data_IF_766108075563
#
_entry.id   IF_766108075563
#
_cell.length_a   1.000
_cell.length_b   1.000
_cell.length_c   1.000
_cell.angle_alpha   90.00
_cell.angle_beta   90.00
_cell.angle_gamma   90.00
#
_symmetry.space_group_name_H-M   'P 1'
#
loop_
_entity.id
_entity.type
_entity.pdbx_description
1 polymer ?
#
# COMPACT_ATOMS: atom_id res chain seq x y z
N UNK A 1 52.25 -34.98 -53.19
CA UNK A 1 50.84 -34.49 -54.33
C UNK A 1 50.12 -33.12 -53.47
N UNK A 2 51.05 -31.76 -53.47
CA UNK A 2 50.85 -30.95 -54.37
C UNK A 2 49.93 -30.56 -55.35
N UNK A 3 49.13 -29.42 -54.83
CA UNK A 3 48.59 -28.67 -55.93
C UNK A 3 48.13 -27.20 -54.80
N UNK A 4 49.15 -25.91 -54.46
CA UNK A 4 49.68 -24.88 -55.25
C UNK A 4 48.00 -23.87 -55.62
N UNK A 5 48.07 -22.97 -55.19
CA UNK A 5 48.30 -21.47 -55.01
C UNK A 5 47.79 -20.62 -54.20
N UNK A 6 48.27 -19.79 -53.84
CA UNK A 6 49.11 -18.45 -54.21
C UNK A 6 48.57 -17.51 -54.98
N UNK A 7 48.61 -16.02 -54.93
CA UNK A 7 49.07 -15.28 -54.42
C UNK A 7 48.08 -13.92 -54.49
N UNK A 8 48.45 -12.75 -54.24
CA UNK A 8 49.59 -12.18 -53.51
C UNK A 8 48.74 -10.34 -53.15
N UNK A 9 50.18 -10.19 -51.78
CA UNK A 9 50.16 -8.70 -51.88
C UNK A 9 49.58 -7.73 -51.62
N UNK A 10 49.61 -6.30 -50.97
CA UNK A 10 50.80 -5.52 -50.86
C UNK A 10 50.17 -4.79 -49.36
N UNK A 11 51.35 -4.80 -48.76
CA UNK A 11 52.75 -3.52 -48.35
C UNK A 11 52.32 -2.34 -47.54
N UNK A 12 52.47 -2.36 -46.28
CA UNK A 12 53.11 -1.88 -45.12
C UNK A 12 53.25 -0.29 -44.87
N UNK A 13 52.90 0.14 -43.54
CA UNK A 13 53.83 0.66 -42.43
C UNK A 13 53.70 1.75 -42.22
N UNK A 14 53.98 2.31 -41.16
CA UNK A 14 54.08 3.37 -40.55
C UNK A 14 53.39 4.60 -41.11
N UNK A 15 52.91 5.18 -39.62
CA UNK A 15 52.83 6.67 -38.84
C UNK A 15 52.41 6.54 -37.21
N UNK A 16 53.38 6.32 -36.74
CA UNK A 16 53.69 6.98 -35.06
C UNK A 16 53.58 8.08 -34.68
N UNK A 17 52.19 9.03 -34.33
CA UNK A 17 52.48 9.65 -33.14
C UNK A 17 51.46 10.02 -32.05
N UNK A 18 52.96 9.88 -30.84
CA UNK A 18 52.31 10.02 -29.46
C UNK A 18 52.40 11.61 -29.65
N UNK A 19 51.44 11.99 -27.96
CA UNK A 19 51.13 13.25 -27.75
C UNK A 19 50.05 13.12 -26.71
N UNK A 20 49.96 12.51 -25.14
CA UNK A 20 50.27 13.19 -24.19
C UNK A 20 49.11 14.29 -23.98
N UNK A 21 48.60 14.04 -22.73
CA UNK A 21 48.05 14.67 -22.12
C UNK A 21 46.44 14.90 -22.05
N UNK A 22 45.30 14.29 -20.74
CA UNK A 22 44.60 14.93 -20.70
C UNK A 22 44.09 14.14 -19.63
N UNK A 23 43.88 13.93 -18.15
CA UNK A 23 43.29 13.39 -17.13
C UNK A 23 42.00 14.39 -17.30
N UNK A 24 40.96 13.59 -18.21
CA UNK A 24 39.25 13.78 -17.79
C UNK A 24 39.28 13.08 -16.42
N UNK A 25 39.44 14.05 -15.85
CA UNK A 25 38.62 13.63 -14.66
C UNK A 25 37.15 13.04 -14.96
N UNK A 26 36.29 12.00 -14.91
CA UNK A 26 35.27 12.05 -14.47
C UNK A 26 34.45 12.88 -13.96
N UNK A 27 34.49 14.21 -14.29
CA UNK A 27 33.17 14.95 -12.97
C UNK A 27 31.97 13.95 -12.89
N UNK A 28 32.24 13.77 -11.43
CA UNK A 28 31.19 13.08 -11.16
C UNK A 28 29.86 14.03 -11.18
N UNK A 29 28.59 13.42 -12.19
CA UNK A 29 27.74 14.33 -12.13
C UNK A 29 27.42 14.49 -10.76
N UNK A 30 26.83 15.58 -10.34
CA UNK A 30 26.64 16.22 -9.32
C UNK A 30 25.60 14.93 -9.19
N UNK A 31 25.57 14.55 -8.21
CA UNK A 31 25.00 13.31 -7.08
C UNK A 31 23.30 14.38 -6.90
N UNK A 32 22.36 13.45 -7.77
CA UNK A 32 21.15 13.92 -7.65
C UNK A 32 20.51 14.36 -6.27
N UNK A 33 20.13 15.33 -5.82
CA UNK A 33 19.76 15.23 -4.31
C UNK A 33 18.59 14.31 -3.84
N UNK A 34 19.32 13.30 -3.51
CA UNK A 34 18.46 12.07 -3.87
C UNK A 34 18.07 11.79 -1.88
N UNK A 35 17.02 11.61 -1.34
CA UNK A 35 16.47 11.37 -0.24
C UNK A 35 17.02 10.01 0.19
N UNK A 36 17.76 9.32 -0.54
CA UNK A 36 18.37 8.15 -0.23
C UNK A 36 18.52 7.92 0.80
N UNK A 37 17.86 6.15 1.21
CA UNK A 37 18.47 5.06 2.42
C UNK A 37 18.94 4.60 2.20
N UNK A 38 20.90 4.86 2.61
CA UNK A 38 21.91 3.38 2.44
C UNK A 38 21.31 2.00 2.61
N UNK A 39 20.23 1.71 2.28
CA UNK A 39 19.91 0.08 2.78
C UNK A 39 17.92 0.09 2.58
N UNK A 40 17.92 -1.13 2.46
CA UNK A 40 16.73 -1.80 1.98
C UNK A 40 15.47 -1.54 3.28
N UNK A 41 14.37 -0.44 3.28
CA UNK A 41 13.92 -0.43 3.98
C UNK A 41 12.82 -1.95 4.65
N UNK A 42 12.59 -2.71 3.93
CA UNK A 42 12.00 -3.81 4.15
C UNK A 42 12.48 -4.73 3.50
N UNK A 43 12.09 -6.32 3.62
CA UNK A 43 11.99 -7.72 3.10
C UNK A 43 10.73 -7.77 3.45
N UNK A 44 10.24 -8.59 1.95
CA UNK A 44 9.06 -9.47 1.65
C UNK A 44 9.59 -11.03 1.51
N UNK A 45 8.74 -11.68 1.94
CA UNK A 45 8.82 -12.83 1.95
C UNK A 45 8.05 -14.04 2.38
N UNK A 46 7.75 -15.22 1.71
CA UNK A 46 6.81 -16.21 1.80
C UNK A 46 6.99 -17.21 3.07
N UNK A 47 6.14 -18.08 4.06
CA UNK A 47 6.57 -19.12 4.88
C UNK A 47 5.94 -19.72 4.04
N UNK A 48 5.75 -21.02 3.47
CA UNK A 48 5.21 -21.98 2.97
C UNK A 48 4.89 -22.67 4.23
N UNK A 49 3.40 -23.11 4.38
CA UNK A 49 2.55 -23.90 5.08
C UNK A 49 2.40 -25.69 4.65
N UNK A 50 2.17 -26.40 5.00
CA UNK A 50 1.65 -28.08 4.77
C UNK A 50 1.16 -28.75 5.48
N UNK A 51 -0.08 -28.65 5.75
CA UNK A 51 -0.88 -29.40 6.46
C UNK A 51 -1.29 -31.13 5.48
N UNK A 52 -1.08 -32.31 6.31
CA UNK A 52 -1.37 -33.29 5.72
C UNK A 52 -2.11 -33.73 6.75
N UNK A 53 -3.52 -34.31 6.27
CA UNK A 53 -4.02 -35.39 7.25
C UNK A 53 -4.75 -36.89 6.55
N UNK A 54 -4.31 -37.57 7.22
CA UNK A 54 -4.86 -39.15 7.31
C UNK A 54 -6.17 -39.38 7.13
N UNK A 55 -7.07 -40.01 5.60
CA UNK A 55 -7.98 -39.77 5.39
C UNK A 55 -8.92 -41.16 6.56
N UNK A 56 -8.08 -42.27 6.98
CA UNK A 56 -8.68 -43.56 7.72
C UNK A 56 -8.34 -43.18 8.80
N UNK A 57 -7.42 -42.54 9.23
CA UNK A 57 -7.53 -41.95 11.05
C UNK A 57 -7.46 -40.47 11.11
N UNK A 58 -6.67 -39.71 13.11
CA UNK A 58 -7.10 -38.83 13.17
C UNK A 58 -5.66 -38.39 13.17
N UNK A 59 -4.67 -38.51 12.44
CA UNK A 59 -3.22 -38.23 12.44
C UNK A 59 -3.07 -37.09 11.39
N UNK A 60 -2.51 -36.00 12.04
CA UNK A 60 -1.73 -34.74 11.11
C UNK A 60 -0.56 -34.41 10.85
N UNK A 61 -0.01 -33.99 10.37
CA UNK A 61 1.44 -32.94 10.40
C UNK A 61 0.96 -31.83 9.44
N UNK A 62 1.74 -31.23 10.62
CA UNK A 62 1.99 -29.96 10.26
C UNK A 62 3.26 -29.06 9.94
N UNK A 63 3.81 -28.97 8.43
CA UNK A 63 5.11 -28.51 8.61
C UNK A 63 5.83 -30.19 8.93
N UNK A 64 5.81 -30.98 9.03
CA UNK A 64 6.77 -31.99 9.38
C UNK A 64 6.24 -32.78 11.02
N UNK A 65 5.95 -31.83 11.42
CA UNK A 65 5.46 -32.41 13.15
C UNK A 65 4.20 -32.76 13.04
N UNK A 66 3.92 -33.47 14.34
CA UNK A 66 2.91 -34.06 14.32
C UNK A 66 1.66 -33.32 15.22
N UNK A 67 0.70 -33.34 14.27
CA UNK A 67 -0.39 -32.81 14.91
C UNK A 67 -2.03 -33.67 15.23
N UNK A 68 -1.95 -33.25 16.54
CA UNK A 68 -3.64 -34.43 17.40
C UNK A 68 -4.73 -33.71 16.20
N UNK A 69 -5.38 -33.80 15.13
CA UNK A 69 -6.59 -33.44 14.33
C UNK A 69 -7.68 -34.24 14.22
N UNK A 70 -8.77 -33.97 14.34
CA UNK A 70 -10.36 -35.10 13.82
C UNK A 70 -9.81 -35.30 12.54
N UNK A 71 -10.87 -36.47 12.76
CA UNK A 71 -10.61 -37.51 11.39
C UNK A 71 -11.04 -37.07 10.06
N UNK A 72 -10.61 -36.60 9.03
CA UNK A 72 -11.51 -35.69 7.88
C UNK A 72 -12.76 -37.17 7.52
N UNK A 73 -13.40 -36.33 6.98
CA UNK A 73 -14.79 -37.33 6.19
C UNK A 73 -14.98 -37.26 5.08
N UNK A 74 -15.29 -38.16 4.18
CA UNK A 74 -15.11 -38.39 2.71
C UNK A 74 -16.89 -38.65 2.46
N UNK A 75 -17.60 -37.52 2.26
CA UNK A 75 -19.33 -37.92 2.16
C UNK A 75 -19.37 -36.90 0.31
N UNK A 76 -20.30 -38.25 0.01
CA UNK A 76 -20.36 -37.79 -1.45
C UNK A 76 -19.37 -37.58 -2.54
N UNK A 77 -17.94 -38.48 -2.07
CA UNK A 77 -16.77 -38.09 -2.89
C UNK A 77 -16.07 -36.54 -2.67
N UNK A 78 -16.68 -36.49 -1.70
CA UNK A 78 -15.59 -35.41 -1.13
C UNK A 78 -15.07 -35.16 0.08
N UNK A 79 -14.08 -34.53 0.59
CA UNK A 79 -13.29 -34.33 1.61
C UNK A 79 -14.12 -33.31 2.39
N UNK A 80 -13.87 -33.40 3.76
CA UNK A 80 -14.10 -32.42 5.06
C UNK A 80 -13.88 -32.51 6.11
N UNK A 81 -13.43 -31.32 6.56
CA UNK A 81 -12.42 -31.49 7.80
C UNK A 81 -13.11 -30.46 8.63
N UNK A 82 -13.16 -30.70 10.33
CA UNK A 82 -13.65 -29.87 11.22
C UNK A 82 -13.19 -28.46 11.18
N UNK A 83 -13.77 -27.55 11.20
CA UNK A 83 -13.54 -26.00 12.34
C UNK A 83 -11.76 -26.07 13.32
N UNK A 84 -11.92 -27.41 13.89
CA UNK A 84 -10.82 -27.84 14.86
C UNK A 84 -9.55 -27.65 13.83
N UNK A 85 -9.83 -28.53 13.05
CA UNK A 85 -8.36 -28.90 12.02
C UNK A 85 -7.95 -27.10 11.69
N UNK A 86 -8.76 -26.71 11.18
CA UNK A 86 -8.02 -25.15 10.91
C UNK A 86 -7.53 -24.36 11.22
N UNK A 87 -8.03 -24.49 12.68
CA UNK A 87 -7.63 -23.38 13.81
C UNK A 87 -6.73 -24.15 14.21
N UNK A 88 -6.21 -25.23 14.39
CA UNK A 88 -5.59 -25.95 14.75
C UNK A 88 -3.99 -26.15 13.68
N UNK A 89 -4.36 -25.70 12.64
CA UNK A 89 -3.31 -25.41 11.36
C UNK A 89 -2.24 -23.97 11.85
N UNK A 90 -3.80 -23.01 12.62
CA UNK A 90 -2.51 -21.76 12.88
C UNK A 90 -2.56 -21.03 11.41
N UNK A 91 -3.66 -21.42 10.21
CA UNK A 91 -4.03 -20.34 9.33
C UNK A 91 -5.00 -19.48 9.21
N UNK A 92 -6.65 -19.92 10.23
CA UNK A 92 -7.45 -19.44 10.87
C UNK A 92 -6.57 -18.35 11.54
N UNK A 93 -7.23 -16.97 12.07
CA UNK A 93 -6.69 -15.89 12.95
C UNK A 93 -8.51 -16.35 14.14
N UNK A 94 -9.73 -16.63 13.43
CA UNK A 94 -10.47 -16.68 14.28
C UNK A 94 -11.63 -18.04 13.64
N UNK A 95 -12.33 -18.60 14.50
CA UNK A 95 -13.18 -19.86 13.91
C UNK A 95 -14.29 -19.74 14.91
N UNK A 96 -15.19 -19.47 14.85
CA UNK A 96 -16.87 -19.02 15.52
C UNK A 96 -17.92 -19.65 15.24
N UNK A 97 -18.78 -20.60 16.29
CA UNK A 97 -19.97 -21.12 15.96
C UNK A 97 -21.27 -20.17 15.99
N UNK A 98 -21.79 -19.78 15.29
CA UNK A 98 -23.36 -19.61 15.69
C UNK A 98 -24.28 -20.48 15.58
N UNK A 99 -24.74 -21.01 17.04
CA UNK A 99 -26.00 -21.68 16.92
C UNK A 99 -27.14 -21.37 16.67
N UNK A 100 -27.52 -20.45 16.51
CA UNK A 100 -28.93 -19.69 16.05
C UNK A 100 -28.84 -19.85 14.55
N UNK A 101 -27.89 -19.55 13.66
CA UNK A 101 -28.16 -19.51 12.53
C UNK A 101 -27.15 -20.60 11.58
N UNK A 102 -26.90 -21.41 12.89
CA UNK A 102 -26.07 -23.23 11.70
C UNK A 102 -25.15 -23.02 11.40
N UNK A 103 -23.80 -21.46 12.09
CA UNK A 103 -22.96 -20.98 10.86
C UNK A 103 -21.91 -21.12 11.40
N UNK A 104 -20.88 -21.58 10.62
CA UNK A 104 -19.48 -21.49 11.15
C UNK A 104 -18.99 -20.11 10.66
N UNK A 105 -18.03 -19.41 11.26
CA UNK A 105 -17.69 -18.00 11.03
C UNK A 105 -16.47 -18.25 11.01
N UNK A 106 -15.14 -17.53 10.06
CA UNK A 106 -14.14 -18.49 9.58
C UNK A 106 -13.42 -16.57 8.87
N UNK A 107 -12.26 -16.34 9.64
CA UNK A 107 -11.05 -15.43 9.75
C UNK A 107 -10.39 -16.10 9.65
N UNK A 108 -9.20 -15.88 8.28
CA UNK A 108 -7.87 -16.23 8.08
C UNK A 108 -6.88 -14.86 8.40
N UNK A 109 -5.58 -15.37 8.71
CA UNK A 109 -4.98 -14.67 9.14
C UNK A 109 -4.36 -13.42 8.09
N UNK A 110 -4.10 -12.11 8.55
CA UNK A 110 -3.95 -11.16 7.14
C UNK A 110 -2.72 -11.38 6.63
N UNK A 111 -1.79 -12.77 7.08
CA UNK A 111 -0.65 -12.99 6.40
C UNK A 111 -1.32 -14.15 5.50
N UNK A 112 -2.20 -14.63 5.30
CA UNK A 112 -2.95 -15.67 4.84
C UNK A 112 -3.43 -15.05 3.61
N UNK A 113 -4.36 -14.18 3.89
CA UNK A 113 -5.40 -13.66 3.00
C UNK A 113 -5.36 -11.85 3.65
N UNK A 114 -5.01 -11.26 3.23
CA UNK A 114 -5.38 -9.72 3.27
C UNK A 114 -6.29 -9.19 3.43
N UNK A 115 -7.64 -9.30 3.35
CA UNK A 115 -9.05 -9.38 3.01
C UNK A 115 -9.30 -10.38 3.80
N UNK A 116 -8.88 -10.32 5.41
CA UNK A 116 -9.58 -11.01 6.11
C UNK A 116 -11.17 -11.26 6.22
N UNK A 117 -11.50 -11.62 5.29
CA UNK A 117 -13.18 -11.06 5.49
C UNK A 117 -13.95 -12.35 6.17
N UNK A 118 -14.79 -12.29 7.17
CA UNK A 118 -15.22 -13.43 7.90
C UNK A 118 -16.20 -14.13 7.26
N UNK A 119 -15.84 -15.36 6.58
CA UNK A 119 -16.61 -15.99 5.84
C UNK A 119 -17.50 -17.07 6.32
N UNK A 120 -18.62 -16.83 6.32
CA UNK A 120 -19.79 -17.79 6.92
C UNK A 120 -19.83 -19.28 6.05
N UNK A 121 -20.18 -20.38 6.65
CA UNK A 121 -20.50 -21.74 6.10
C UNK A 121 -21.78 -22.02 7.35
N UNK A 122 -22.97 -21.98 6.28
CA UNK A 122 -23.97 -22.78 7.10
C UNK A 122 -24.10 -24.29 6.75
N UNK A 123 -24.38 -24.92 7.91
CA UNK A 123 -24.78 -25.87 7.99
C UNK A 123 -25.98 -26.30 6.70
N UNK A 124 -25.84 -27.06 5.91
CA UNK A 124 -27.10 -27.57 4.93
C UNK A 124 -27.06 -27.09 4.08
N UNK A 125 -26.20 -25.65 3.81
CA UNK A 125 -26.46 -24.52 2.17
C UNK A 125 -25.17 -24.34 1.87
N UNK A 126 -25.43 -25.27 0.08
CA UNK A 126 -24.28 -24.48 -0.66
C UNK A 126 -23.85 -23.84 -1.14
N UNK A 127 -24.03 -22.14 -0.18
CA UNK A 127 -23.38 -20.52 -0.71
C UNK A 127 -22.31 -20.71 0.22
N UNK A 128 -21.40 -19.53 0.22
CA UNK A 128 -20.90 -18.74 1.46
C UNK A 128 -21.69 -17.73 1.54
N UNK A 129 -21.46 -16.89 3.41
CA UNK A 129 -21.62 -15.91 3.33
C UNK A 129 -20.72 -14.83 3.65
N UNK A 130 -20.77 -13.48 3.78
CA UNK A 130 -19.86 -12.69 3.50
C UNK A 130 -20.99 -11.72 4.38
N UNK A 131 -20.39 -11.15 5.40
CA UNK A 131 -21.48 -10.07 6.50
C UNK A 131 -22.98 -10.46 6.56
N UNK A 132 -22.92 -11.18 6.64
CA UNK A 132 -24.72 -11.96 6.88
C UNK A 132 -25.12 -12.76 4.79
N UNK A 133 -24.75 -12.10 3.96
CA UNK A 133 -24.95 -12.21 3.03
C UNK A 133 -24.63 -13.00 2.03
N UNK A 134 -25.47 -13.85 1.26
CA UNK A 134 -24.85 -15.00 0.49
C UNK A 134 -24.45 -14.61 -0.99
N UNK A 135 -23.04 -15.45 -0.90
CA UNK A 135 -22.28 -15.22 -2.32
C UNK A 135 -22.92 -15.83 -3.22
N UNK A 136 -23.94 -15.47 -4.19
CA UNK A 136 -24.41 -15.53 -5.15
C UNK A 136 -23.75 -16.45 -6.42
N UNK A 137 -23.09 -16.32 -6.38
CA UNK A 137 -22.22 -17.16 -7.61
C UNK A 137 -21.17 -18.34 -7.05
N UNK A 138 -20.84 -18.26 -6.09
CA UNK A 138 -20.15 -19.34 -5.72
C UNK A 138 -20.60 -20.62 -4.89
N UNK A 139 -21.00 -21.87 -5.20
CA UNK A 139 -22.01 -22.72 -5.38
C UNK A 139 -20.21 -23.64 -4.04
N UNK A 140 -20.72 -24.54 -3.12
CA UNK A 140 -20.06 -25.04 -1.91
C UNK A 140 -20.88 -26.20 -1.72
N UNK A 141 -20.04 -27.86 -1.69
CA UNK A 141 -20.66 -28.55 -0.73
C UNK A 141 -21.36 -28.21 0.49
N UNK A 142 -22.24 -28.90 1.04
CA UNK A 142 -23.33 -28.24 1.96
C UNK A 142 -22.42 -28.92 2.93
N UNK A 143 -21.95 -28.09 4.27
CA UNK A 143 -21.33 -28.16 5.44
C UNK A 143 -22.14 -28.96 6.32
N UNK A 144 -21.72 -29.44 7.20
CA UNK A 144 -22.65 -30.19 7.75
C UNK A 144 -22.49 -30.37 9.95
N UNK A 145 -22.91 -31.36 10.31
CA UNK A 145 -23.09 -31.38 11.65
C UNK A 145 -22.28 -33.04 11.61
N UNK A 146 -21.66 -33.69 12.17
CA UNK A 146 -21.54 -34.64 13.04
C UNK A 146 -20.89 -34.74 14.01
N UNK A 147 -21.59 -36.05 15.09
CA UNK A 147 -20.65 -36.42 16.09
C UNK A 147 -20.24 -34.93 17.43
N UNK A 148 -21.46 -33.97 17.31
CA UNK A 148 -21.24 -32.66 17.70
C UNK A 148 -20.36 -31.39 16.78
N UNK A 149 -19.74 -31.87 15.89
CA UNK A 149 -18.48 -31.24 15.21
C UNK A 149 -18.97 -30.94 14.04
N UNK A 150 -18.69 -29.33 13.36
CA UNK A 150 -18.77 -28.59 12.16
C UNK A 150 -17.80 -29.55 11.08
N UNK A 151 -18.26 -29.86 9.88
CA UNK A 151 -17.62 -30.46 8.85
C UNK A 151 -17.78 -29.32 7.70
N UNK A 152 -16.32 -28.69 7.21
CA UNK A 152 -16.42 -27.68 5.99
C UNK A 152 -15.54 -28.22 5.20
N UNK A 153 -16.23 -28.20 3.54
CA UNK A 153 -15.51 -28.00 2.44
C UNK A 153 -13.99 -28.54 2.37
N UNK A 154 -13.05 -29.16 1.73
CA UNK A 154 -12.00 -28.15 1.42
C UNK A 154 -11.55 -27.67 0.42
N UNK A 155 -12.10 -27.69 -0.80
CA UNK A 155 -12.80 -26.95 -2.03
C UNK A 155 -12.84 -25.80 -1.86
N UNK A 156 -13.88 -25.16 -0.37
CA UNK A 156 -14.16 -24.48 -0.37
C UNK A 156 -12.66 -22.75 0.42
N UNK A 157 -11.83 -23.59 0.74
CA UNK A 157 -10.84 -23.36 1.17
C UNK A 157 -10.02 -22.38 0.71
N UNK A 158 -10.31 -22.72 -0.47
CA UNK A 158 -9.49 -21.68 -2.26
C UNK A 158 -9.86 -20.36 -1.89
N UNK A 159 -11.22 -20.28 -1.50
CA UNK A 159 -12.01 -18.79 -1.44
C UNK A 159 -10.88 -18.24 0.12
N UNK A 160 -10.30 -18.66 0.68
CA UNK A 160 -9.48 -18.10 1.90
C UNK A 160 -7.77 -18.42 1.98
N UNK A 161 -7.70 -18.63 0.48
CA UNK A 161 -5.67 -18.59 0.65
C UNK A 161 -5.52 -19.77 0.67
N UNK A 162 -6.42 -21.17 0.98
CA UNK A 162 -5.39 -22.49 1.35
C UNK A 162 -6.12 -23.47 -0.21
N UNK A 163 -4.65 -23.94 -0.62
CA UNK A 163 -5.16 -25.08 -1.57
C UNK A 163 -5.31 -26.22 -1.01
N UNK A 164 -5.96 -27.33 -1.57
CA UNK A 164 -6.70 -28.36 -1.00
C UNK A 164 -6.00 -29.45 -2.47
N UNK A 165 -5.16 -30.67 -1.77
CA UNK A 165 -5.42 -31.98 -2.68
C UNK A 165 -5.76 -33.00 -1.86
N UNK A 166 -5.86 -33.95 -2.62
CA UNK A 166 -6.28 -35.50 -2.31
C UNK A 166 -5.75 -36.23 -2.82
N UNK A 167 -4.38 -37.16 -2.34
CA UNK A 167 -4.27 -38.31 -3.03
C UNK A 167 -3.55 -39.53 -2.42
N UNK A 168 -3.72 -40.78 -2.55
CA UNK A 168 -3.16 -41.99 -2.36
C UNK A 168 -3.85 -41.81 -0.77
N UNK A 169 -4.98 -41.68 0.03
CA UNK A 169 -5.23 -41.86 1.24
C UNK A 169 -5.36 -40.48 2.35
N UNK A 170 -4.73 -39.57 1.55
CA UNK A 170 -4.07 -38.03 2.81
C UNK A 170 -4.76 -36.79 1.55
N UNK A 171 -5.07 -36.06 2.61
CA UNK A 171 -5.47 -34.93 2.14
C UNK A 171 -4.34 -34.08 2.41
N UNK A 172 -3.92 -32.69 1.72
CA UNK A 172 -2.89 -32.08 1.39
C UNK A 172 -3.82 -30.52 1.78
N UNK A 173 -3.24 -29.95 2.22
CA UNK A 173 -3.55 -28.21 2.95
C UNK A 173 -2.39 -27.31 2.50
N UNK A 174 -2.45 -26.72 1.41
CA UNK A 174 -1.36 -25.90 1.22
C UNK A 174 -1.73 -23.80 1.39
N UNK A 175 -1.01 -23.61 2.07
CA UNK A 175 -0.96 -22.04 2.16
C UNK A 175 0.43 -21.58 2.44
N UNK A 176 0.71 -20.01 2.14
CA UNK A 176 1.49 -19.29 2.56
C UNK A 176 1.11 -17.93 3.31
N UNK A 177 1.96 -17.76 4.52
CA UNK A 177 1.95 -16.38 5.17
C UNK A 177 2.63 -15.31 4.77
N UNK A 178 2.33 -14.43 4.27
CA UNK A 178 3.13 -13.54 3.36
C UNK A 178 3.52 -12.07 4.22
N UNK A 179 4.72 -12.15 4.39
CA UNK A 179 5.31 -11.39 5.59
C UNK A 179 6.41 -10.31 5.14
N UNK A 180 5.73 -8.48 5.78
CA UNK A 180 7.14 -7.42 5.50
C UNK A 180 7.52 -7.48 6.62
N UNK A 181 8.89 -7.79 6.87
CA UNK A 181 10.14 -7.28 7.49
C UNK A 181 10.49 -5.80 7.46
N UNK A 182 9.88 -5.25 7.83
CA UNK A 182 10.39 -3.43 7.97
C UNK A 182 11.52 -3.03 8.63
N UNK A 183 12.61 -2.85 8.38
CA UNK A 183 14.07 -2.74 8.61
C UNK A 183 13.87 -0.90 9.39
N UNK A 184 13.19 -0.50 8.62
CA UNK A 184 13.14 1.18 8.44
C UNK A 184 11.81 1.46 8.19
N UNK A 185 10.87 1.77 9.78
CA UNK A 185 9.89 2.26 9.68
C UNK A 185 9.71 3.53 9.54
N UNK A 186 10.45 4.32 9.77
CA UNK A 186 10.09 5.89 9.46
C UNK A 186 11.99 6.59 9.30
N UNK A 187 12.26 7.40 8.31
CA UNK A 187 13.00 8.29 8.42
C UNK A 187 12.69 9.96 7.93
N UNK A 188 13.83 10.50 7.91
CA UNK A 188 13.54 12.17 7.56
C UNK A 188 14.50 12.44 6.17
N UNK A 189 13.88 13.59 5.47
CA UNK A 189 14.50 14.15 4.02
C UNK A 189 14.21 15.44 4.32
N UNK A 190 15.28 16.07 3.99
CA UNK A 190 15.22 17.83 3.46
C UNK A 190 14.54 17.80 2.26
N UNK A 191 14.64 17.14 1.27
CA UNK A 191 14.21 16.62 -0.18
C UNK A 191 12.73 16.58 -0.97
N UNK A 192 12.15 17.02 -1.68
CA UNK A 192 11.06 17.01 -2.12
C UNK A 192 10.43 15.46 -2.63
N UNK A 193 11.52 14.41 -3.04
CA UNK A 193 10.94 13.28 -3.00
C UNK A 193 11.98 12.44 -2.40
N UNK A 194 11.81 10.79 -2.01
CA UNK A 194 11.70 10.12 -0.87
C UNK A 194 12.37 8.90 -1.67
N UNK A 195 13.99 8.10 -1.94
CA UNK A 195 14.39 7.28 -2.58
C UNK A 195 14.81 5.86 -1.72
N UNK A 196 13.80 4.86 -1.80
CA UNK A 196 14.23 4.03 -1.06
C UNK A 196 14.07 2.31 -2.02
N UNK A 197 14.94 1.34 -1.30
CA UNK A 197 14.60 0.03 -2.30
C UNK A 197 14.20 -1.22 -1.00
N UNK A 198 13.32 -2.28 -1.64
CA UNK A 198 13.17 -3.18 -0.63
C UNK A 198 13.77 -4.45 -1.44
N UNK A 199 13.54 -5.26 -0.87
CA UNK A 199 13.61 -6.93 -1.32
C UNK A 199 12.37 -8.07 -1.29
N UNK A 200 12.11 -8.31 -2.44
CA UNK A 200 11.09 -9.29 -2.13
C UNK A 200 11.44 -10.81 -2.68
N UNK A 201 10.90 -11.52 -1.88
CA UNK A 201 11.25 -13.08 -2.78
C UNK A 201 11.08 -13.24 -3.99
N UNK A 202 11.66 -13.92 -4.74
CA UNK A 202 11.14 -13.73 -6.20
C UNK A 202 10.37 -15.05 -6.60
N UNK A 203 9.28 -15.81 -5.73
CA UNK A 203 8.22 -15.97 -5.74
C UNK A 203 7.05 -15.49 -4.83
N UNK A 204 7.20 -14.28 -4.92
CA UNK A 204 5.56 -12.84 -4.68
C UNK A 204 5.84 -12.44 -6.06
N UNK A 205 4.58 -11.50 -6.21
CA UNK A 205 4.88 -10.63 -7.10
C UNK A 205 5.32 -9.25 -6.75
N UNK A 206 5.87 -8.87 -7.49
CA UNK A 206 6.43 -7.46 -7.12
C UNK A 206 5.54 -6.40 -6.70
N UNK A 207 6.39 -6.02 -5.43
CA UNK A 207 5.64 -5.16 -4.72
C UNK A 207 4.82 -3.59 -5.33
N UNK A 208 3.88 -3.16 -4.56
CA UNK A 208 4.03 -1.85 -4.74
C UNK A 208 3.88 -0.72 -3.80
N UNK A 209 4.27 0.43 -3.56
CA UNK A 209 4.02 1.51 -2.55
C UNK A 209 3.00 2.86 -3.12
N UNK A 210 2.24 2.79 -2.22
CA UNK A 210 0.90 3.56 -1.60
C UNK A 210 1.42 4.78 -1.17
N UNK A 211 1.09 6.08 -1.59
CA UNK A 211 1.30 7.60 -0.74
C UNK A 211 0.02 7.65 -0.42
N UNK A 212 -0.79 7.82 0.65
CA UNK A 212 -2.19 8.05 0.96
C UNK A 212 -1.97 9.61 0.86
N UNK A 213 -2.52 10.41 -0.14
CA UNK A 213 -3.12 11.47 -0.63
C UNK A 213 -4.35 12.53 0.26
N UNK A 214 -4.50 11.33 1.17
CA UNK A 214 -5.90 11.94 1.93
C UNK A 214 -7.40 11.62 1.68
N UNK A 215 -8.41 11.76 2.04
CA UNK A 215 -9.62 10.69 1.77
C UNK A 215 -9.81 10.31 0.59
N UNK A 216 -9.79 9.07 0.47
CA UNK A 216 -9.87 8.01 -0.94
C UNK A 216 -9.05 8.08 -2.01
N UNK A 217 -7.93 9.30 -2.32
CA UNK A 217 -6.71 8.95 -3.49
C UNK A 217 -5.47 8.44 -2.54
N UNK A 218 -5.29 7.16 -3.71
CA UNK A 218 -4.19 6.75 -3.23
C UNK A 218 -3.66 7.12 -4.53
N UNK A 219 -2.02 7.28 -4.52
CA UNK A 219 -0.95 7.53 -5.48
C UNK A 219 -0.41 5.94 -5.47
N UNK A 220 -0.22 5.54 -7.01
CA UNK A 220 0.73 4.47 -6.93
C UNK A 220 1.98 4.59 -7.64
N UNK A 221 3.04 4.25 -7.11
CA UNK A 221 4.57 4.26 -7.35
C UNK A 221 4.85 2.51 -8.23
N UNK A 222 5.18 2.84 -8.85
CA UNK A 222 6.11 1.65 -9.69
C UNK A 222 7.35 1.28 -9.88
N UNK A 223 7.68 0.75 -8.62
CA UNK A 223 9.46 0.48 -8.64
C UNK A 223 10.06 0.03 -9.64
N UNK A 224 11.59 0.51 -9.72
CA UNK A 224 11.94 -0.36 -11.15
C UNK A 224 13.16 -1.09 -10.45
N UNK A 225 12.86 -2.55 -10.81
CA UNK A 225 14.00 -3.34 -10.67
C UNK A 225 15.37 -3.18 -10.66
N UNK A 226 16.10 -3.24 -9.53
CA UNK A 226 17.61 -3.12 -9.71
C UNK A 226 18.32 -3.99 -9.50
N UNK A 227 18.15 -4.95 -8.73
CA UNK A 227 18.81 -6.12 -8.85
C UNK A 227 18.39 -7.50 -8.66
N UNK A 228 18.42 -8.80 -9.16
CA UNK A 228 17.99 -9.54 -9.24
C UNK A 228 19.21 -11.01 -8.44
N UNK A 229 18.71 -12.32 -8.06
CA UNK A 229 18.99 -13.58 -7.52
C UNK A 229 19.83 -13.22 -6.41
N UNK A 230 19.41 -12.03 -5.63
CA UNK A 230 20.12 -11.65 -4.11
C UNK A 230 19.86 -13.06 -3.35
N UNK A 231 20.90 -13.74 -3.03
CA UNK A 231 20.86 -15.02 -1.83
C UNK A 231 20.87 -14.71 -0.93
N UNK A 232 19.81 -14.78 0.26
CA UNK A 232 19.62 -14.24 1.57
C UNK A 232 19.15 -15.27 2.58
N UNK A 233 19.24 -15.87 3.78
CA UNK A 233 18.67 -16.71 4.62
C UNK A 233 17.65 -17.63 4.20
N UNK A 234 18.51 -18.43 2.75
CA UNK A 234 18.08 -19.35 2.05
C UNK A 234 17.40 -19.56 1.26
N UNK A 235 16.91 -18.33 0.68
CA UNK A 235 15.82 -17.85 -0.04
C UNK A 235 16.34 -16.45 -0.77
N UNK A 236 16.22 -16.10 -2.13
CA UNK A 236 16.26 -15.72 -3.66
C UNK A 236 15.12 -14.31 -3.68
N UNK A 237 16.16 -13.04 -3.71
CA UNK A 237 15.34 -11.68 -3.66
C UNK A 237 15.55 -11.37 -5.03
N UNK A 238 14.86 -10.50 -5.07
CA UNK A 238 14.84 -9.15 -6.24
C UNK A 238 14.75 -7.35 -5.52
N UNK A 239 15.60 -6.99 -6.05
CA UNK A 239 15.83 -5.43 -5.43
C UNK A 239 14.73 -4.57 -5.99
N UNK A 240 13.70 -4.07 -5.53
CA UNK A 240 13.08 -2.81 -6.34
C UNK A 240 13.43 -1.56 -5.51
N UNK A 241 13.41 -0.51 -5.94
CA UNK A 241 13.36 1.00 -6.00
C UNK A 241 12.33 1.44 -6.58
N UNK A 242 12.06 2.39 -5.11
CA UNK A 242 11.01 3.53 -5.68
C UNK A 242 11.49 4.77 -5.09
N UNK A 243 11.21 5.91 -5.67
CA UNK A 243 11.43 7.56 -5.79
C UNK A 243 9.84 7.76 -5.59
N UNK A 244 9.70 8.37 -4.35
CA UNK A 244 8.23 9.12 -4.85
C UNK A 244 8.02 10.23 -4.49
N UNK A 245 7.58 11.36 -4.86
CA UNK A 245 7.49 12.63 -3.88
C UNK A 245 6.35 12.99 -2.88
N UNK A 246 7.40 13.63 -2.10
CA UNK A 246 6.82 13.88 -0.54
C UNK A 246 6.64 15.29 -0.30
N UNK A 247 5.40 15.28 0.65
CA UNK A 247 4.77 16.92 1.19
C UNK A 247 5.87 16.52 2.19
N UNK A 248 5.92 18.10 2.29
CA UNK A 248 6.32 18.65 3.77
C UNK A 248 5.53 18.29 4.77
N UNK A 249 6.34 17.65 6.51
CA UNK A 249 5.76 17.17 7.45
C UNK A 249 5.81 15.63 7.50
N UNK A 250 4.76 15.14 7.19
CA UNK A 250 4.28 13.51 7.64
C UNK A 250 3.63 13.23 6.18
N UNK A 251 4.30 11.82 5.91
CA UNK A 251 4.22 11.12 4.57
C UNK A 251 3.82 9.91 5.48
N UNK A 252 2.73 9.55 5.54
CA UNK A 252 2.36 7.90 5.27
C UNK A 252 2.32 6.94 4.44
N UNK A 253 3.41 6.30 4.14
CA UNK A 253 2.95 5.31 2.92
C UNK A 253 2.87 3.58 3.20
N UNK A 254 2.25 3.11 2.35
CA UNK A 254 2.47 1.75 2.47
C UNK A 254 3.33 0.85 1.32
N UNK A 255 3.42 0.22 1.82
CA UNK A 255 4.05 -0.85 1.02
C UNK A 255 3.38 -2.28 1.04
N UNK A 256 2.99 -2.70 -0.26
CA UNK A 256 2.03 -3.84 -0.40
C UNK A 256 2.39 -4.76 -1.89
N UNK A 257 2.00 -6.01 -1.35
CA UNK A 257 1.98 -6.87 -2.51
C UNK A 257 0.62 -7.49 -2.95
N UNK A 258 0.98 -7.47 -3.80
CA UNK A 258 -0.83 -8.09 -4.42
C UNK A 258 -0.85 -9.35 -4.02
N UNK A 259 0.17 -10.31 -3.02
CA UNK A 259 -0.37 -11.78 -2.92
C UNK A 259 -1.00 -11.26 -1.34
N UNK A 260 -0.87 -10.18 -0.95
CA UNK A 260 -1.23 -9.87 0.50
C UNK A 260 -0.81 -9.62 1.64
N UNK A 261 0.86 -9.05 1.41
CA UNK A 261 1.40 -8.55 2.54
C UNK A 261 1.92 -7.11 2.53
N UNK A 262 1.36 -6.60 3.70
CA UNK A 262 0.85 -5.07 3.89
C UNK A 262 1.35 -4.56 4.77
N UNK A 263 2.38 -3.40 4.93
CA UNK A 263 2.63 -2.69 5.94
C UNK A 263 3.13 -1.27 5.37
N UNK A 264 2.94 -0.07 7.39
CA UNK A 264 3.47 1.05 6.89
C UNK A 264 4.27 1.46 7.43
N UNK A 265 4.67 2.28 6.39
CA UNK A 265 6.24 3.27 7.21
C UNK A 265 5.85 4.74 6.62
N UNK A 266 6.90 5.77 7.52
CA UNK A 266 6.50 7.09 7.45
C UNK A 266 8.03 7.59 7.19
N UNK A 267 7.68 8.58 6.24
CA UNK A 267 8.61 9.71 5.52
C UNK A 267 8.24 10.75 5.61
N UNK A 268 9.13 11.40 6.94
CA UNK A 268 9.34 12.99 7.44
C UNK A 268 10.02 14.15 6.40
N UNK A 269 9.47 14.79 6.08
CA UNK A 269 9.73 15.64 5.09
C UNK A 269 10.06 17.43 5.91
N UNK A 270 11.22 17.69 6.04
CA UNK A 270 11.83 18.45 7.08
C UNK A 270 12.28 20.16 5.65
N UNK A 271 11.40 20.49 5.18
CA UNK A 271 12.32 21.38 3.95
C UNK A 271 13.28 22.34 5.17
N UNK A 272 14.18 22.60 3.90
CA UNK A 272 15.74 23.51 4.20
C UNK A 272 14.79 24.78 3.95
N UNK A 273 15.07 25.62 5.20
CA UNK A 273 14.45 26.91 4.67
C UNK A 273 15.44 28.37 3.75
N UNK A 274 16.13 27.36 3.04
CA UNK A 274 17.04 28.01 1.61
C UNK A 274 16.06 27.63 0.30
N UNK A 275 15.26 26.68 0.64
CA UNK A 275 14.27 26.48 -0.46
C UNK A 275 12.87 26.22 -0.04
N UNK A 276 12.56 27.18 0.57
CA UNK A 276 10.78 27.18 1.13
C UNK A 276 9.82 25.88 0.42
N UNK A 277 9.09 24.99 0.75
CA UNK A 277 8.52 24.26 0.19
C UNK A 277 7.53 25.56 -0.95
N UNK A 278 6.99 24.47 -2.13
CA UNK A 278 5.98 25.17 -2.52
C UNK A 278 4.37 25.10 -2.22
N UNK A 279 3.89 26.02 -2.51
CA UNK A 279 2.32 25.75 -2.09
C UNK A 279 1.70 25.14 -3.61
N UNK A 280 1.13 23.82 -2.51
CA UNK A 280 0.38 22.62 -4.17
C UNK A 280 -0.54 23.26 -4.81
N UNK A 281 -0.87 23.72 -5.92
CA UNK A 281 -2.18 23.73 -6.75
C UNK A 281 -2.50 22.62 -7.20
N UNK A 282 -4.20 22.63 -7.34
CA UNK A 282 -4.23 21.13 -8.27
C UNK A 282 -4.12 21.96 -9.61
N UNK A 283 -4.47 21.03 -11.01
CA UNK A 283 -4.17 21.18 -11.98
C UNK A 283 -5.33 22.32 -12.55
N UNK A 284 -6.49 22.17 -11.73
CA UNK A 284 -7.69 23.19 -11.72
C UNK A 284 -7.02 24.39 -11.17
N UNK A 285 -6.57 24.68 -9.37
CA UNK A 285 -6.34 25.70 -8.94
C UNK A 285 -5.17 26.17 -9.91
N UNK A 286 -4.26 25.70 -10.67
CA UNK A 286 -3.36 26.99 -11.15
C UNK A 286 -3.83 27.56 -12.24
N UNK A 287 -5.18 27.04 -12.54
CA UNK A 287 -5.65 28.08 -13.88
C UNK A 287 -6.54 29.06 -12.95
N UNK A 288 -6.91 29.32 -11.68
CA UNK A 288 -8.02 29.81 -11.20
C UNK A 288 -7.26 30.81 -9.98
N UNK A 289 -6.31 30.59 -9.20
CA UNK A 289 -5.80 30.73 -8.04
C UNK A 289 -4.48 31.49 -8.14
N UNK A 290 -3.85 32.44 -7.61
CA UNK A 290 -2.80 32.73 -7.18
C UNK A 290 -3.00 33.10 -5.56
N UNK A 291 -1.78 32.59 -4.77
CA UNK A 291 -2.16 32.25 -3.20
C UNK A 291 -0.43 33.75 -2.74
N UNK A 292 -1.00 34.34 -2.16
CA UNK A 292 0.06 35.49 -1.71
C UNK A 292 0.60 35.34 0.36
N UNK A 293 -0.61 34.45 0.87
CA UNK A 293 -0.37 34.37 2.16
C UNK A 293 -0.74 33.03 2.52
N UNK A 294 -0.26 31.82 2.67
CA UNK A 294 1.70 32.18 3.17
C UNK A 294 2.46 32.17 2.09
N UNK A 295 3.38 32.28 2.34
CA UNK A 295 4.14 32.14 1.07
C UNK A 295 4.95 31.35 0.42
N UNK A 296 4.91 29.80 1.71
CA UNK A 296 5.29 28.72 1.39
C UNK A 296 4.26 27.92 1.58
N UNK A 297 4.35 26.52 1.05
CA UNK A 297 3.45 25.35 1.16
C UNK A 297 3.62 24.44 2.73
N UNK A 298 4.84 25.03 3.40
CA UNK A 298 4.81 24.75 4.92
C UNK A 298 4.82 26.13 5.71
N UNK A 299 3.87 25.86 7.13
CA UNK A 299 3.47 27.23 7.76
C UNK A 299 3.96 26.63 9.07
N UNK A 300 4.19 27.19 9.86
CA UNK A 300 4.75 27.06 11.32
C UNK A 300 3.83 27.72 11.88
N UNK A 301 3.07 27.47 12.99
CA UNK A 301 2.07 28.09 13.88
C UNK A 301 2.01 27.68 15.36
N UNK A 302 1.19 28.47 16.10
CA UNK A 302 1.13 27.70 17.51
C UNK A 302 -0.02 27.39 17.85
N UNK A 303 -0.59 26.56 18.22
CA UNK A 303 -2.23 26.44 19.06
C UNK A 303 -2.93 27.47 19.29
N UNK A 304 -3.78 27.86 18.22
CA UNK A 304 -5.08 28.60 18.46
C UNK A 304 -4.16 29.97 17.59
N UNK A 305 -3.40 30.23 16.90
CA UNK A 305 -2.81 31.42 16.20
C UNK A 305 -3.42 31.26 14.84
N UNK A 306 -4.06 32.54 14.35
CA UNK A 306 -4.61 32.54 12.99
C UNK A 306 -3.78 32.48 12.12
N UNK A 307 -3.95 31.13 11.21
CA UNK A 307 -3.08 31.03 10.06
C UNK A 307 -3.72 32.10 8.66
N UNK A 308 -3.07 32.87 8.33
CA UNK A 308 -3.50 34.20 7.81
C UNK A 308 -3.38 33.29 5.96
N UNK A 309 -4.43 33.21 5.49
CA UNK A 309 -4.57 33.01 3.61
C UNK A 309 -5.29 34.21 2.88
N UNK A 310 -4.53 34.50 2.08
CA UNK A 310 -4.80 36.00 0.90
C UNK A 310 -4.35 34.99 -0.29
N UNK A 311 -5.06 35.98 -1.44
CA UNK A 311 -4.48 35.98 -2.75
C UNK A 311 -5.95 36.52 -3.57
N UNK A 312 -5.88 36.23 -4.74
CA UNK A 312 -6.28 36.67 -6.16
C UNK A 312 -6.68 35.55 -6.96
N UNK A 313 -8.15 35.39 -7.61
CA UNK A 313 -8.30 34.80 -8.90
C UNK A 313 -7.48 35.35 -10.14
N UNK A 314 -7.19 34.19 -10.95
CA UNK A 314 -6.70 34.15 -12.24
C UNK A 314 -7.82 34.96 -12.76
N UNK A 315 -8.84 34.30 -13.30
CA UNK A 315 -9.91 34.23 -14.03
C UNK A 315 -11.06 34.87 -13.21
N UNK A 316 -11.70 35.70 -13.94
CA UNK A 316 -13.20 35.98 -13.94
C UNK A 316 -13.83 35.26 -14.01
N UNK A 317 -14.94 34.89 -12.50
CA UNK A 317 -16.42 34.01 -12.82
C UNK A 317 -17.40 34.94 -11.64
N UNK A 318 -18.58 35.36 -12.65
CA UNK A 318 -19.30 35.65 -11.52
C UNK A 318 -20.15 34.82 -10.25
N UNK A 319 -19.83 33.75 -10.81
CA UNK A 319 -20.52 32.17 -9.70
C UNK A 319 -19.14 32.29 -8.55
N UNK A 320 -18.55 32.98 -8.44
CA UNK A 320 -16.93 32.97 -7.43
C UNK A 320 -17.01 33.85 -6.19
N UNK A 321 -18.22 33.93 -5.26
CA UNK A 321 -18.69 34.84 -4.28
C UNK A 321 -17.60 34.50 -3.49
N UNK A 322 -17.53 33.29 -2.62
CA UNK A 322 -16.90 32.82 -1.53
C UNK A 322 -15.85 31.41 -2.00
N UNK A 323 -14.76 31.26 -1.36
CA UNK A 323 -13.96 29.96 -0.96
C UNK A 323 -14.19 29.37 0.32
N UNK A 324 -13.64 28.58 0.20
CA UNK A 324 -13.62 27.18 1.33
C UNK A 324 -12.54 27.03 2.02
N UNK A 325 -11.58 27.57 3.48
CA UNK A 325 -10.79 27.11 3.81
C UNK A 325 -11.27 26.23 4.80
N UNK A 326 -10.42 24.97 4.51
CA UNK A 326 -10.44 23.85 5.77
C UNK A 326 -9.36 23.69 6.01
N UNK A 327 -8.93 23.07 7.34
CA UNK A 327 -7.96 22.30 7.98
C UNK A 327 -8.63 20.89 8.91
N UNK A 328 -8.01 20.18 8.31
CA UNK A 328 -7.64 18.68 8.95
C UNK A 328 -6.44 18.27 9.85
N UNK A 329 -6.95 17.91 10.33
CA UNK A 329 -5.68 17.02 11.53
C UNK A 329 -5.05 15.77 11.15
N UNK A 330 -3.50 15.51 11.07
CA UNK A 330 -3.04 14.25 10.98
C UNK A 330 -3.23 13.35 12.11
N UNK A 331 -4.32 12.35 11.98
CA UNK A 331 -4.64 11.80 13.09
C UNK A 331 -4.73 10.04 12.29
N UNK A 332 -3.80 9.27 11.85
CA UNK A 332 -4.16 8.22 11.23
C UNK A 332 -5.03 7.21 12.04
N UNK A 333 -5.85 6.60 11.44
CA UNK A 333 -6.80 5.37 12.37
C UNK A 333 -6.59 4.30 11.00
N UNK A 334 -7.39 3.20 11.75
CA UNK A 334 -7.12 2.29 10.54
C UNK A 334 -5.95 1.36 10.45
N UNK A 335 -6.37 0.29 9.73
CA UNK A 335 -5.14 -0.80 9.59
C UNK A 335 -5.20 -0.88 7.51
N UNK A 336 -4.05 -1.08 6.92
CA UNK A 336 -4.54 -1.59 5.55
C UNK A 336 -4.77 -0.25 4.23
N UNK A 337 -5.14 -0.73 3.29
CA UNK A 337 -5.40 0.39 2.50
C UNK A 337 -6.52 1.16 2.60
N UNK A 338 -7.55 0.94 3.94
CA UNK A 338 -8.43 2.17 4.09
C UNK A 338 -7.86 2.82 5.63
N UNK A 339 -7.09 3.68 5.54
CA UNK A 339 -6.42 4.58 6.33
C UNK A 339 -7.61 6.04 6.45
N UNK A 340 -8.06 6.32 7.68
CA UNK A 340 -8.40 7.98 7.57
C UNK A 340 -6.93 8.32 8.04
N UNK A 341 -6.44 9.48 7.34
CA UNK A 341 -5.65 10.11 7.71
C UNK A 341 -5.35 11.43 8.70
N UNK A 342 -6.90 11.82 8.16
CA UNK A 342 -7.03 12.89 8.39
C UNK A 342 -8.10 13.25 8.87
N UNK A 343 -8.26 13.82 9.69
CA UNK A 343 -9.76 14.71 10.53
C UNK A 343 -10.08 15.60 10.47
N UNK A 344 -11.24 16.17 10.21
CA UNK A 344 -11.46 17.70 9.55
C UNK A 344 -11.59 18.41 10.81
N UNK A 345 -10.51 19.53 11.31
CA UNK A 345 -10.55 20.03 12.72
C UNK A 345 -11.10 21.34 12.51
N UNK A 346 -11.68 21.93 11.25
CA UNK A 346 -11.79 23.46 10.93
C UNK A 346 -12.51 23.74 9.71
N UNK A 347 -13.53 24.51 8.94
CA UNK A 347 -13.59 25.14 8.26
C UNK A 347 -14.09 26.71 8.54
N UNK A 348 -13.81 28.00 7.20
CA UNK A 348 -13.92 28.85 7.48
C UNK A 348 -14.77 29.37 5.91
N UNK A 349 -15.75 29.99 5.64
CA UNK A 349 -15.44 30.62 4.23
C UNK A 349 -15.12 32.27 4.36
N UNK A 350 -14.83 32.19 3.00
CA UNK A 350 -13.99 33.24 2.70
C UNK A 350 -14.54 33.83 1.94
N UNK A 351 -14.90 35.48 2.05
CA UNK A 351 -15.81 36.00 0.85
C UNK A 351 -14.52 36.59 -0.40
N UNK A 352 -14.89 36.24 -1.84
CA UNK A 352 -14.62 36.93 -2.37
C UNK A 352 -14.94 38.38 -2.87
N UNK A 353 -13.95 39.40 -3.16
CA UNK A 353 -14.30 40.64 -2.94
C UNK A 353 -13.44 41.28 -4.30
N UNK A 354 -13.68 41.59 -5.38
CA UNK A 354 -12.66 42.47 -6.36
C UNK A 354 -11.98 41.21 -6.98
N UNK A 355 -12.20 40.06 -7.07
CA UNK A 355 -11.39 38.91 -7.84
C UNK A 355 -10.30 38.88 -6.09
N UNK A 356 -9.99 39.30 -4.89
CA UNK A 356 -9.09 39.12 -4.03
C UNK A 356 -10.36 38.31 -2.69
N UNK A 357 -9.45 37.41 -1.85
CA UNK A 357 -9.61 36.85 -0.78
C UNK A 357 -8.45 37.01 0.17
N UNK A 358 -9.07 37.27 1.06
CA UNK A 358 -8.31 37.36 2.25
C UNK A 358 -9.10 37.09 3.50
N UNK A 359 -8.16 36.06 4.34
CA UNK A 359 -9.18 35.18 5.54
C UNK A 359 -7.94 34.70 6.47
N UNK A 360 -8.94 33.91 7.58
CA UNK A 360 -7.70 32.98 8.31
C UNK A 360 -8.49 31.82 8.89
N UNK A 361 -7.56 31.07 9.36
CA UNK A 361 -8.07 29.63 10.27
C UNK A 361 -7.39 29.72 11.29
N UNK A 362 -7.71 29.13 12.41
CA UNK A 362 -6.53 28.84 13.48
C UNK A 362 -6.95 27.27 13.65
N UNK A 363 -5.64 26.57 14.15
CA UNK A 363 -6.02 25.05 14.56
C UNK A 363 -5.97 25.07 16.06
N UNK A 364 -7.49 25.24 16.37
CA UNK A 364 -7.63 24.74 17.81
C UNK A 364 -7.77 23.80 18.41
N UNK A 365 -7.48 22.39 17.80
CA UNK A 365 -6.96 20.83 18.55
C UNK A 365 -5.84 20.44 18.84
N UNK A 366 -5.05 21.23 19.01
CA UNK A 366 -3.78 21.38 19.66
C UNK A 366 -3.09 20.66 18.69
N UNK A 367 -1.81 20.92 19.47
CA UNK A 367 0.00 20.04 18.37
C UNK A 367 -0.45 19.55 17.72
N UNK A 368 0.42 19.77 16.32
CA UNK A 368 0.63 18.26 15.56
C UNK A 368 0.72 18.66 13.88
N UNK A 369 0.37 17.95 13.10
CA UNK A 369 0.43 18.16 11.38
C UNK A 369 -0.79 18.29 10.98
N UNK A 370 -1.33 19.45 10.63
CA UNK A 370 -2.46 19.80 9.57
C UNK A 370 -2.56 19.26 8.07
N UNK A 371 -3.55 19.64 7.39
CA UNK A 371 -3.39 19.53 5.67
C UNK A 371 -4.56 21.06 5.76
N UNK A 372 -4.02 22.35 5.40
CA UNK A 372 -4.94 23.09 4.87
C UNK A 372 -5.21 23.38 3.95
N UNK A 373 -6.55 23.23 3.38
CA UNK A 373 -6.68 23.26 2.19
C UNK A 373 -7.92 24.38 1.79
N UNK A 374 -7.73 24.81 0.06
CA UNK A 374 -8.10 25.87 -0.65
C UNK A 374 -9.09 25.41 -1.34
N UNK A 375 -10.64 25.17 -0.91
CA UNK A 375 -11.54 24.33 -1.52
C UNK A 375 -12.39 25.92 -2.64
N UNK A 376 -12.49 25.30 -3.95
CA UNK A 376 -13.17 26.48 -4.68
C UNK A 376 -14.59 27.11 -4.43
N UNK A 377 -15.08 28.06 -4.73
CA UNK A 377 -16.60 28.10 -4.81
C UNK A 377 -17.07 26.59 -5.66
N UNK A 378 -18.77 26.82 -5.73
CA UNK A 378 -19.10 25.64 -6.19
C UNK A 378 -19.34 26.23 -7.39
N UNK A 379 -18.79 25.29 -8.51
CA UNK A 379 -18.56 25.43 -10.15
C UNK A 379 -18.92 24.43 -10.89
N UNK A 380 -18.24 23.64 -10.25
CA UNK A 380 -18.83 22.18 -10.95
C UNK A 380 -19.91 21.33 -11.45
N UNK A 381 -20.34 21.61 -12.35
CA UNK A 381 -22.12 21.11 -12.90
C UNK A 381 -22.13 19.26 -12.18
N UNK A 382 -22.68 18.95 -11.45
CA UNK A 382 -23.44 17.64 -11.52
C UNK A 382 -24.77 17.66 -11.28
N UNK A 383 -25.45 16.40 -12.33
CA UNK A 383 -26.55 17.12 -12.76
C UNK A 383 -27.61 16.67 -12.01
N UNK A 384 -27.18 15.60 -10.77
CA UNK A 384 -27.72 14.94 -9.74
C UNK A 384 -28.10 15.93 -8.26
N UNK A 385 -26.83 16.88 -7.89
CA UNK A 385 -26.49 17.08 -6.59
C UNK A 385 -26.26 19.08 -6.88
N UNK A 386 -26.13 19.39 -7.85
CA UNK A 386 -26.12 20.95 -8.13
C UNK A 386 -24.54 21.22 -8.89
N UNK A 387 -24.42 22.08 -8.32
CA UNK A 387 -22.54 22.97 -8.90
C UNK A 387 -22.12 22.25 -7.52
N UNK A 388 -20.72 21.25 -7.42
CA UNK A 388 -19.65 21.00 -6.44
C UNK A 388 -18.43 21.55 -6.20
N UNK A 389 -17.56 21.55 -5.64
CA UNK A 389 -16.28 22.53 -5.38
C UNK A 389 -15.44 21.44 -5.72
N UNK A 390 -13.98 21.95 -5.94
CA UNK A 390 -12.62 21.31 -5.76
C UNK A 390 -11.94 21.68 -5.03
N UNK A 391 -10.63 21.01 -4.17
CA UNK A 391 -9.95 21.48 -4.10
C UNK A 391 -9.08 22.39 -4.99
N UNK A 392 -8.37 23.96 -4.17
CA UNK A 392 -6.92 24.24 -5.40
C UNK A 392 -6.31 24.20 -4.90
N UNK A 393 -5.83 24.23 -3.89
CA UNK A 393 -4.94 23.77 -3.30
C UNK A 393 -4.56 23.70 -1.85
N UNK A 394 -3.62 23.06 -1.47
CA UNK A 394 -2.82 22.60 -0.58
C UNK A 394 -1.61 23.06 0.19
N UNK A 395 -1.70 23.43 1.64
CA UNK A 395 -0.59 23.40 2.32
C UNK A 395 -0.39 22.70 3.63
N UNK A 396 0.88 22.50 3.91
CA UNK A 396 1.10 21.51 5.49
C UNK A 396 1.47 22.76 6.54
N UNK A 397 0.19 22.42 7.88
CA UNK A 397 0.58 23.37 8.89
C UNK A 397 1.16 22.68 10.43
N UNK A 398 2.58 23.00 10.66
CA UNK A 398 3.13 22.31 11.58
C UNK A 398 2.63 23.16 12.88
N UNK A 399 1.93 22.37 14.01
CA UNK A 399 1.42 23.14 14.59
C UNK A 399 2.00 23.21 16.04
N UNK A 400 2.67 23.80 16.54
CA UNK A 400 3.73 23.65 17.96
C UNK A 400 2.79 24.45 19.47
N UNK A 401 3.07 24.29 20.64
CA UNK A 401 2.82 24.45 22.05
C UNK A 401 2.65 25.62 22.15
#
# INVERSE_FOLDING_TARGET
>A
MRRKSLASMILAILLSISLVGGEAGAADAPDTASGAIGGDIAKMYRVNHTLTLNLKGSTATLDGKALQSDKPIIKNGRVYITLRTLWLSGAAASVAWNSKKREALIAMKPEVKEWSTELGFRVGSDQLWLNGEPLGYTKIPAPFLSGGRVYIPIQALSQMGVTASTAQGQTTLRWSDKIVELKQPSWTTDQDTATFSLLYETTMFAPQVMVSMGAGVGGGGTGLLKEENISMDGRVYKRMEYTIGVRPGVNLLQVYSPSGAVNDFTVYREPNDAKPAEIRLTDDGMQYLSVTAPTSGYVEAKAGEAIPVSGALLRDNPSFDKLTLTLEKYEPSGRGLAHQIYVKAGSVEVAIKDGKFAGSIAANDGPGYYLLSIISPKYIPYTETGPGSTKWAEMVVKVEE
#
